data_IF_130865126610
#
_entry.id   IF_130865126610
#
_cell.length_a   1.000
_cell.length_b   1.000
_cell.length_c   1.000
_cell.angle_alpha   90.00
_cell.angle_beta   90.00
_cell.angle_gamma   90.00
#
_symmetry.space_group_name_H-M   'P 1'
#
loop_
_entity.id
_entity.type
_entity.pdbx_description
1 polymer ?
#
# COMPACT_ATOMS: atom_id res chain seq x y z
N UNK A 1 5.74 -16.37 41.48
CA UNK A 1 4.64 -16.28 40.89
C UNK A 1 4.76 -15.29 39.86
N UNK A 2 4.72 -16.25 38.39
CA UNK A 2 5.25 -15.68 37.16
C UNK A 2 3.57 -15.24 36.48
N UNK A 3 3.36 -13.88 36.00
CA UNK A 3 1.87 -13.36 35.41
C UNK A 3 2.35 -13.64 33.72
N UNK A 4 1.83 -14.68 33.81
CA UNK A 4 1.98 -14.64 32.07
C UNK A 4 0.74 -13.63 31.13
N UNK A 5 1.13 -12.68 31.04
CA UNK A 5 1.00 -11.51 30.02
C UNK A 5 0.54 -12.47 28.76
N UNK A 6 -1.09 -12.82 28.70
CA UNK A 6 -1.10 -13.26 27.19
C UNK A 6 -1.17 -12.21 26.54
N UNK A 7 -0.34 -12.24 25.49
CA UNK A 7 -0.66 -11.44 24.18
C UNK A 7 -2.04 -11.26 23.68
N UNK A 8 -2.76 -10.92 23.67
CA UNK A 8 -3.91 -10.83 23.23
C UNK A 8 -3.37 -10.60 21.04
N UNK A 9 -4.24 -11.47 20.52
CA UNK A 9 -3.82 -11.22 18.94
C UNK A 9 -4.99 -9.88 18.76
N UNK A 10 -4.59 -8.72 17.66
CA UNK A 10 -5.55 -7.99 17.69
C UNK A 10 -6.63 -7.94 17.05
N UNK A 11 -6.87 -9.11 16.36
CA UNK A 11 -7.77 -9.59 15.46
C UNK A 11 -8.00 -10.90 15.56
N UNK A 12 -9.51 -11.46 15.88
CA UNK A 12 -10.13 -12.67 15.56
C UNK A 12 -10.10 -12.71 14.30
N UNK A 13 -10.06 -14.27 13.94
CA UNK A 13 -10.30 -14.86 12.71
C UNK A 13 -11.53 -14.20 12.03
N UNK A 14 -12.58 -13.92 12.77
CA UNK A 14 -13.58 -13.48 12.36
C UNK A 14 -13.84 -11.90 12.18
N UNK A 15 -13.16 -10.99 12.56
CA UNK A 15 -12.89 -9.72 12.51
C UNK A 15 -11.97 -9.78 10.96
N UNK A 16 -10.83 -10.26 10.82
CA UNK A 16 -10.23 -10.14 9.38
C UNK A 16 -11.14 -11.07 8.29
N UNK A 17 -11.68 -11.84 8.51
CA UNK A 17 -12.76 -12.12 7.42
C UNK A 17 -14.00 -11.00 7.18
N UNK A 18 -14.40 -10.41 8.23
CA UNK A 18 -15.42 -9.19 8.07
C UNK A 18 -14.81 -8.32 7.23
N UNK A 19 -13.60 -7.73 7.45
CA UNK A 19 -13.04 -6.70 6.79
C UNK A 19 -12.61 -6.59 5.23
N UNK A 20 -12.27 -8.27 4.93
CA UNK A 20 -12.36 -9.25 3.90
C UNK A 20 -12.82 -9.00 3.42
N UNK A 21 -14.31 -9.67 3.73
CA UNK A 21 -15.71 -9.83 2.92
C UNK A 21 -16.29 -8.32 2.62
N UNK A 22 -16.31 -7.63 3.86
CA UNK A 22 -15.84 -5.91 3.63
C UNK A 22 -15.57 -5.65 1.96
N UNK A 23 -14.41 -6.18 2.15
CA UNK A 23 -13.62 -5.67 0.35
C UNK A 23 -14.11 -6.20 -0.91
N UNK A 24 -14.88 -7.43 -0.46
CA UNK A 24 -15.81 -8.38 -1.49
C UNK A 24 -17.14 -7.39 -1.72
N UNK A 25 -17.80 -6.74 -0.88
CA UNK A 25 -19.05 -6.85 -1.01
C UNK A 25 -19.54 -5.57 -2.14
N UNK A 26 -18.19 -5.24 -2.26
CA UNK A 26 -18.49 -3.59 -3.94
C UNK A 26 -18.33 -4.59 -5.21
N UNK A 27 -18.49 -5.75 -5.13
CA UNK A 27 -18.86 -6.45 -6.24
C UNK A 27 -19.85 -7.03 -6.38
N UNK A 28 -21.02 -6.64 -5.39
CA UNK A 28 -22.53 -7.19 -5.73
C UNK A 28 -22.84 -6.86 -6.78
N UNK A 29 -23.78 -7.55 -7.40
CA UNK A 29 -24.81 -6.66 -8.77
C UNK A 29 -25.41 -5.86 -7.77
N UNK A 30 -25.64 -4.92 -8.95
CA UNK A 30 -26.81 -3.71 -8.43
C UNK A 30 -28.40 -4.18 -8.41
N UNK A 31 -29.00 -3.97 -6.89
CA UNK A 31 -29.88 -4.42 -6.42
C UNK A 31 -31.11 -4.74 -7.18
N UNK A 32 -32.32 -5.35 -7.35
CA UNK A 32 -33.29 -5.39 -8.30
C UNK A 32 -33.82 -4.07 -8.49
N UNK A 33 -33.89 -3.30 -7.84
CA UNK A 33 -34.19 -1.54 -7.86
C UNK A 33 -33.51 -1.24 -8.79
N UNK A 34 -32.47 -1.19 -8.86
CA UNK A 34 -31.87 -0.37 -9.40
C UNK A 34 -31.73 -1.07 -10.94
N UNK A 35 -31.80 -2.59 -11.03
CA UNK A 35 -32.22 -2.90 -12.48
C UNK A 35 -33.44 -2.89 -13.13
N UNK A 36 -34.33 -2.38 -11.94
CA UNK A 36 -35.38 -2.13 -12.94
C UNK A 36 -35.67 -1.10 -13.13
N UNK A 37 -35.20 -0.28 -12.51
CA UNK A 37 -34.78 1.59 -12.87
C UNK A 37 -33.90 1.77 -14.17
N UNK A 38 -33.20 0.47 -14.32
CA UNK A 38 -32.19 0.63 -15.65
C UNK A 38 -33.42 0.17 -17.09
N UNK A 39 -34.10 -0.82 -16.44
CA UNK A 39 -35.12 -1.62 -17.63
C UNK A 39 -36.17 -0.25 -17.89
N UNK A 40 -36.22 0.45 -17.28
CA UNK A 40 -37.20 1.62 -17.27
C UNK A 40 -36.85 2.51 -18.31
N UNK A 41 -35.49 2.82 -18.48
CA UNK A 41 -34.74 3.35 -18.85
C UNK A 41 -34.56 3.87 -20.43
N UNK A 42 -34.75 1.79 -20.60
CA UNK A 42 -34.57 1.57 -22.14
C UNK A 42 -35.44 1.49 -23.05
N UNK A 43 -36.79 1.72 -22.67
CA UNK A 43 -38.44 1.68 -23.32
C UNK A 43 -39.20 2.52 -24.02
N UNK A 44 -38.43 3.65 -23.96
CA UNK A 44 -38.54 4.88 -24.60
C UNK A 44 -37.59 5.42 -26.04
N UNK A 45 -37.69 4.42 -26.92
CA UNK A 45 -37.49 4.58 -28.63
C UNK A 45 -38.89 4.39 -29.25
N UNK A 46 -38.80 5.53 -30.09
CA UNK A 46 -40.14 5.28 -30.96
C UNK A 46 -40.24 4.22 -32.10
N UNK A 47 -41.21 4.06 -32.69
CA UNK A 47 -40.69 2.92 -34.27
C UNK A 47 -40.18 3.78 -35.67
N UNK A 48 -39.31 2.82 -36.31
CA UNK A 48 -38.65 3.93 -37.32
C UNK A 48 -39.54 2.43 -38.44
N UNK A 49 -40.17 2.72 -39.28
CA UNK A 49 -40.59 1.90 -40.94
C UNK A 49 -39.74 0.82 -40.62
N UNK A 50 -40.02 -0.24 -41.72
CA UNK A 50 -39.59 -1.42 -42.26
C UNK A 50 -38.82 -1.36 -43.83
N UNK A 51 -37.92 -1.62 -43.71
CA UNK A 51 -37.16 -2.03 -44.65
C UNK A 51 -36.50 -3.75 -45.01
N UNK A 52 -37.08 -4.72 -45.67
CA UNK A 52 -36.51 -5.91 -46.26
C UNK A 52 -35.22 -5.99 -46.29
N UNK A 53 -34.22 -6.74 -46.17
CA UNK A 53 -33.28 -7.87 -46.62
C UNK A 53 -32.75 -8.70 -45.69
N UNK A 54 -32.34 -10.18 -46.17
CA UNK A 54 -32.12 -11.05 -45.77
C UNK A 54 -31.04 -11.24 -45.01
N UNK A 55 -31.25 -12.50 -44.09
CA UNK A 55 -30.19 -13.24 -43.29
C UNK A 55 -28.83 -13.10 -43.51
N UNK A 56 -27.77 -12.65 -42.07
CA UNK A 56 -26.65 -13.33 -42.17
C UNK A 56 -26.25 -13.52 -40.15
N UNK A 57 -25.82 -14.51 -39.93
CA UNK A 57 -25.08 -15.01 -38.94
C UNK A 57 -24.96 -14.38 -37.46
N UNK A 58 -25.99 -14.20 -36.13
CA UNK A 58 -25.95 -13.75 -34.71
C UNK A 58 -24.58 -14.35 -34.59
N UNK A 59 -23.35 -13.40 -34.42
CA UNK A 59 -22.68 -13.31 -33.25
C UNK A 59 -22.91 -12.59 -31.86
N UNK A 60 -23.18 -13.35 -30.96
CA UNK A 60 -23.31 -12.35 -29.52
C UNK A 60 -21.95 -11.45 -29.27
N UNK A 61 -22.23 -10.52 -29.59
CA UNK A 61 -21.43 -9.63 -29.20
C UNK A 61 -21.68 -8.97 -27.32
N UNK A 62 -20.80 -9.29 -26.65
CA UNK A 62 -20.43 -8.85 -25.13
C UNK A 62 -20.03 -7.87 -24.79
N UNK A 63 -21.33 -6.68 -24.95
CA UNK A 63 -21.14 -5.52 -24.67
C UNK A 63 -20.37 -5.00 -23.47
N UNK A 64 -18.97 -4.79 -22.77
CA UNK A 64 -18.40 -4.11 -22.32
C UNK A 64 -19.17 -2.57 -21.94
N UNK A 65 -20.10 -2.71 -21.36
CA UNK A 65 -19.88 -1.33 -20.89
C UNK A 65 -18.83 -0.39 -20.19
N UNK A 66 -18.18 -0.44 -21.40
CA UNK A 66 -16.67 0.73 -20.36
C UNK A 66 -17.32 2.09 -20.35
N UNK A 67 -17.77 2.49 -19.32
CA UNK A 67 -18.48 4.13 -18.73
C UNK A 67 -17.29 5.04 -19.56
N UNK A 68 -17.45 5.65 -20.63
CA UNK A 68 -16.77 6.64 -21.38
C UNK A 68 -16.93 7.50 -20.78
N UNK A 69 -15.81 7.70 -19.70
CA UNK A 69 -15.62 9.08 -19.71
C UNK A 69 -15.46 9.62 -20.36
N UNK A 70 -16.30 11.15 -20.61
CA UNK A 70 -16.14 12.07 -21.18
C UNK A 70 -14.97 13.04 -20.79
N UNK A 71 -13.81 12.81 -21.66
CA UNK A 71 -12.92 13.67 -20.92
C UNK A 71 -13.09 14.68 -21.95
N UNK A 72 -13.47 16.16 -20.93
CA UNK A 72 -12.80 17.25 -21.44
C UNK A 72 -11.63 17.42 -21.87
N UNK A 73 -11.37 18.08 -22.96
CA UNK A 73 -9.75 18.01 -23.24
C UNK A 73 -9.03 19.11 -22.10
N UNK A 74 -8.52 19.42 -21.78
CA UNK A 74 -8.45 20.26 -20.56
C UNK A 74 -8.36 20.37 -18.93
N UNK A 75 -9.78 19.63 -18.71
CA UNK A 75 -10.21 19.15 -17.35
C UNK A 75 -9.05 18.27 -16.32
N UNK A 76 -8.67 18.52 -15.41
CA UNK A 76 -8.20 17.66 -14.67
C UNK A 76 -8.39 16.17 -14.33
N UNK A 77 -7.03 15.35 -14.10
CA UNK A 77 -8.07 13.94 -13.67
C UNK A 77 -8.56 14.20 -12.66
N UNK A 78 -9.43 13.13 -11.85
CA UNK A 78 -9.97 12.39 -10.83
C UNK A 78 -8.85 12.07 -9.79
N UNK A 79 -7.50 11.66 -10.48
CA UNK A 79 -6.07 11.37 -9.83
C UNK A 79 -5.24 12.51 -9.54
N UNK A 80 -5.12 13.97 -10.49
CA UNK A 80 -4.79 15.36 -10.31
C UNK A 80 -5.76 16.13 -9.30
N UNK A 81 -6.53 16.27 -9.36
CA UNK A 81 -7.60 16.49 -8.26
C UNK A 81 -7.59 16.20 -6.58
N UNK A 82 -7.75 14.77 -6.77
CA UNK A 82 -7.56 13.98 -5.87
C UNK A 82 -5.88 14.47 -4.84
N UNK A 83 -5.10 14.44 -5.91
CA UNK A 83 -3.62 14.58 -5.83
C UNK A 83 -3.18 16.13 -5.03
N UNK A 84 -3.64 17.23 -5.79
CA UNK A 84 -3.47 18.34 -5.72
C UNK A 84 -4.36 18.81 -3.97
N UNK A 85 -5.65 18.04 -3.88
CA UNK A 85 -6.40 18.31 -2.62
C UNK A 85 -5.27 18.00 -1.37
N UNK A 86 -4.87 16.88 -1.59
CA UNK A 86 -3.66 16.09 -0.67
C UNK A 86 -2.85 17.22 -0.22
N UNK A 87 -2.43 17.30 -1.27
CA UNK A 87 -1.28 18.45 -1.30
C UNK A 87 -1.90 19.58 -0.49
N UNK A 88 -2.62 20.36 -0.88
CA UNK A 88 -3.18 21.70 -0.42
C UNK A 88 -3.35 21.43 1.44
N UNK A 89 -3.46 20.28 1.66
CA UNK A 89 -4.27 19.84 3.06
C UNK A 89 -3.12 19.38 3.92
N UNK A 90 -1.90 18.88 3.17
CA UNK A 90 -0.74 18.92 4.11
C UNK A 90 -0.05 19.88 4.08
N UNK A 91 -0.22 21.37 3.15
CA UNK A 91 0.53 22.78 3.44
C UNK A 91 -0.22 23.26 4.64
N UNK A 92 -1.68 23.28 4.85
CA UNK A 92 -2.02 23.32 5.47
C UNK A 92 -2.02 23.26 7.07
N UNK A 93 -1.46 22.09 7.37
CA UNK A 93 -1.03 21.36 8.74
C UNK A 93 0.33 21.55 9.04
N UNK A 94 0.69 22.11 10.17
CA UNK A 94 2.19 22.58 10.51
C UNK A 94 2.52 21.21 10.90
N UNK A 95 4.16 20.83 10.25
CA UNK A 95 5.00 19.79 10.63
C UNK A 95 5.03 19.51 12.33
N UNK A 96 4.92 18.25 12.26
CA UNK A 96 5.61 17.77 14.01
C UNK A 96 7.11 18.13 13.86
N UNK A 97 6.78 18.75 15.24
CA UNK A 97 8.27 18.74 16.00
C UNK A 97 8.32 18.30 17.27
N UNK A 98 8.82 17.58 17.13
CA UNK A 98 9.13 16.81 18.81
C UNK A 98 10.02 17.64 19.27
N UNK A 99 10.14 17.45 20.50
CA UNK A 99 10.61 18.67 22.18
C UNK A 99 11.57 17.86 22.02
N UNK A 100 12.69 17.88 23.02
CA UNK A 100 13.51 17.40 23.54
C UNK A 100 13.27 16.08 24.09
N UNK A 101 13.65 15.05 23.94
CA UNK A 101 13.61 13.39 24.40
C UNK A 101 11.86 12.99 23.87
N UNK A 102 11.76 13.78 22.77
CA UNK A 102 10.72 13.01 22.19
C UNK A 102 11.11 12.87 20.67
N UNK A 103 9.99 11.66 19.90
CA UNK A 103 10.46 10.87 18.93
C UNK A 103 9.43 11.49 17.96
N UNK A 104 9.58 11.51 16.55
CA UNK A 104 9.20 10.90 15.30
C UNK A 104 8.75 9.74 15.32
N UNK A 105 7.33 8.95 15.08
CA UNK A 105 6.73 7.65 15.54
C UNK A 105 6.73 7.73 13.85
N UNK A 106 6.62 6.50 13.62
CA UNK A 106 6.18 5.71 12.26
C UNK A 106 5.99 4.20 12.62
N UNK A 107 4.53 3.69 12.61
CA UNK A 107 3.71 2.26 12.76
C UNK A 107 3.46 2.05 11.33
N UNK A 108 4.54 1.30 10.77
CA UNK A 108 3.92 0.43 9.09
C UNK A 108 3.53 -1.48 9.75
N UNK A 109 2.31 -1.47 9.76
CA UNK A 109 1.44 -2.80 9.46
C UNK A 109 1.53 -3.15 7.94
N UNK A 110 2.09 -4.17 7.87
CA UNK A 110 2.06 -4.72 6.52
C UNK A 110 1.51 -6.78 6.25
N UNK A 111 0.41 -6.95 5.37
CA UNK A 111 0.06 -7.89 5.12
C UNK A 111 0.83 -8.41 3.49
N UNK A 112 1.61 -9.05 3.13
CA UNK A 112 2.60 -9.54 2.54
C UNK A 112 2.36 -11.08 1.83
N UNK A 113 2.04 -11.39 0.61
CA UNK A 113 2.16 -12.73 0.29
C UNK A 113 3.36 -13.41 -0.17
N UNK A 114 3.34 -14.57 0.91
CA UNK A 114 4.58 -15.70 0.78
C UNK A 114 4.29 -16.39 -0.08
N UNK A 115 5.02 -17.29 -0.97
CA UNK A 115 4.86 -18.23 -2.04
C UNK A 115 5.59 -18.87 -1.99
N UNK A 116 5.34 -20.40 -1.88
CA UNK A 116 6.57 -21.37 -2.32
C UNK A 116 5.54 -23.07 -2.91
N UNK A 117 6.49 -24.13 -3.37
CA UNK A 117 5.78 -24.83 -4.07
C UNK A 117 5.61 -26.38 -2.92
N UNK A 118 5.29 -27.20 -2.81
CA UNK A 118 4.99 -28.43 -2.15
C UNK A 118 6.04 -29.33 -2.67
N UNK A 119 6.98 -30.54 -2.15
CA UNK A 119 7.04 -30.81 -2.93
C UNK A 119 6.76 -32.31 -4.04
N UNK A 120 4.82 -31.95 -4.10
CA UNK A 120 4.79 -33.00 -5.07
C UNK A 120 4.63 -31.58 -6.08
N UNK A 121 5.00 -30.21 -6.45
CA UNK A 121 4.62 -29.25 -7.29
C UNK A 121 3.50 -28.40 -7.02
N UNK A 122 2.93 -28.65 -6.04
CA UNK A 122 1.60 -28.12 -5.94
C UNK A 122 1.48 -26.65 -5.52
N UNK A 123 1.19 -25.43 -5.52
CA UNK A 123 1.88 -24.11 -5.27
C UNK A 123 0.76 -23.88 -4.05
N UNK A 124 1.60 -22.92 -3.13
CA UNK A 124 0.58 -22.74 -1.67
C UNK A 124 1.33 -21.41 -1.33
N UNK A 125 0.17 -20.36 -1.23
CA UNK A 125 0.87 -18.97 -0.74
C UNK A 125 -0.15 -18.58 0.53
N UNK A 126 0.45 -17.95 1.11
CA UNK A 126 -0.37 -17.03 2.06
C UNK A 126 0.08 -16.04 2.58
N UNK A 127 -0.47 -15.22 3.16
CA UNK A 127 -0.43 -13.63 4.05
C UNK A 127 -0.19 -13.83 5.06
N UNK A 128 1.05 -13.11 5.27
CA UNK A 128 1.96 -13.22 6.33
C UNK A 128 1.71 -11.50 7.01
N UNK A 129 1.32 -11.37 8.27
CA UNK A 129 1.01 -9.70 8.73
C UNK A 129 2.14 -9.94 9.85
N UNK A 130 3.01 -8.73 9.08
CA UNK A 130 4.58 -7.94 10.11
C UNK A 130 3.96 -6.45 10.80
N UNK A 131 4.34 -6.29 11.58
CA UNK A 131 4.57 -4.51 12.13
C UNK A 131 5.84 -3.93 12.10
N UNK A 132 6.40 -3.13 11.78
CA UNK A 132 7.73 -2.37 12.01
C UNK A 132 6.74 -0.66 12.74
N UNK A 133 7.43 -0.65 14.19
CA UNK A 133 7.42 0.53 14.43
C UNK A 133 8.86 0.95 14.75
N UNK A 134 8.91 2.51 13.79
CA UNK A 134 10.17 2.96 14.59
C UNK A 134 10.24 4.52 15.30
N UNK A 135 11.01 5.14 16.01
CA UNK A 135 11.65 6.07 16.73
C UNK A 135 12.53 6.65 16.49
N UNK A 136 12.33 7.77 15.77
CA UNK A 136 13.01 8.86 15.33
C UNK A 136 13.46 9.90 16.03
N UNK A 137 14.86 10.50 17.32
CA UNK A 137 14.88 10.73 18.10
C UNK A 137 14.73 12.45 17.50
N UNK A 138 14.35 13.83 18.52
CA UNK A 138 14.14 15.24 17.77
C UNK A 138 15.55 15.19 17.22
N UNK A 139 16.99 14.83 18.27
CA UNK A 139 18.01 14.94 17.52
C UNK A 139 18.33 13.68 17.14
N UNK A 140 18.48 13.91 15.69
CA UNK A 140 18.84 12.57 14.68
C UNK A 140 20.12 11.95 15.09
N UNK A 141 20.93 12.71 15.58
CA UNK A 141 22.35 12.08 15.75
C UNK A 141 22.03 11.47 17.19
N UNK A 142 20.95 11.17 18.00
CA UNK A 142 20.83 10.29 18.91
C UNK A 142 20.35 8.74 18.96
N UNK A 143 20.16 7.93 19.62
CA UNK A 143 19.80 6.46 19.22
C UNK A 143 18.48 5.93 18.71
N UNK A 144 18.49 5.88 17.80
CA UNK A 144 17.12 5.49 17.06
C UNK A 144 16.71 4.72 17.75
N UNK A 145 15.54 3.81 18.03
CA UNK A 145 14.70 2.62 18.59
C UNK A 145 14.05 1.92 17.34
N UNK A 146 13.94 0.33 16.85
CA UNK A 146 13.26 0.08 16.51
C UNK A 146 12.17 -1.25 17.03
N UNK A 147 11.41 -1.83 16.28
CA UNK A 147 10.54 -2.48 16.68
C UNK A 147 10.40 -3.56 15.37
N UNK A 148 10.51 -4.46 15.42
CA UNK A 148 9.56 -5.46 14.51
C UNK A 148 9.92 -7.05 14.79
N UNK A 149 8.97 -7.56 13.64
CA UNK A 149 8.34 -8.56 13.80
C UNK A 149 6.80 -9.03 13.12
N UNK A 150 7.05 -10.33 12.77
CA UNK A 150 5.56 -10.37 12.73
C UNK A 150 4.31 -10.83 13.75
N UNK A 151 2.98 -10.30 13.19
CA UNK A 151 2.30 -10.56 14.31
C UNK A 151 1.76 -12.00 15.05
N UNK A 152 1.93 -12.97 13.69
CA UNK A 152 1.27 -14.31 14.30
C UNK A 152 -0.08 -14.37 13.20
N UNK A 153 -0.39 -13.35 12.81
CA UNK A 153 -1.78 -13.28 11.58
C UNK A 153 -1.33 -13.96 9.90
N UNK A 154 -2.22 -15.28 9.82
CA UNK A 154 -1.91 -15.62 8.57
C UNK A 154 -2.95 -15.68 8.04
N UNK A 155 -2.85 -15.90 6.90
CA UNK A 155 -4.47 -15.79 5.85
C UNK A 155 -3.81 -16.67 4.40
N UNK A 156 -3.98 -18.26 4.25
CA UNK A 156 -3.70 -18.65 3.30
C UNK A 156 -4.91 -18.45 1.94
N UNK A 157 -4.21 -18.22 0.67
CA UNK A 157 -4.68 -17.96 -0.29
C UNK A 157 -4.59 -19.00 -1.42
N UNK A 158 -3.68 -20.44 -0.93
CA UNK A 158 -3.33 -21.02 -1.94
C UNK A 158 -3.03 -22.58 -0.67
N UNK A 159 -3.77 -23.40 -0.85
CA UNK A 159 -2.98 -24.49 -0.55
C UNK A 159 -4.17 -24.01 1.21
N UNK A 160 -3.48 -25.10 2.06
CA UNK A 160 -3.64 -24.61 3.41
C UNK A 160 -2.68 -25.72 4.36
N UNK A 161 -2.32 -25.26 5.70
CA UNK A 161 -1.68 -25.94 6.46
C UNK A 161 -1.38 -27.18 6.68
N UNK A 162 -2.22 -28.12 6.44
CA UNK A 162 -2.34 -29.29 6.60
C UNK A 162 -1.62 -30.10 5.31
N UNK A 163 -1.72 -29.12 4.14
CA UNK A 163 -1.33 -29.71 2.76
C UNK A 163 0.63 -29.31 2.94
N UNK A 164 0.65 -28.11 3.44
CA UNK A 164 2.19 -27.65 3.58
C UNK A 164 3.01 -28.80 4.88
N UNK A 165 2.28 -29.28 5.61
CA UNK A 165 2.86 -29.94 6.44
C UNK A 165 2.96 -31.52 5.97
N UNK A 166 1.82 -32.13 5.36
CA UNK A 166 2.02 -33.36 4.85
C UNK A 166 2.81 -33.53 3.42
N UNK A 167 3.41 -32.67 2.65
CA UNK A 167 3.69 -32.32 1.45
C UNK A 167 5.18 -31.80 1.45
N UNK A 168 5.23 -30.80 2.88
CA UNK A 168 6.55 -29.86 2.92
C UNK A 168 5.71 -28.72 1.94
N UNK A 169 6.32 -27.27 2.92
CA UNK A 169 6.11 -25.88 2.64
C UNK A 169 7.00 -24.89 2.01
N UNK A 170 8.50 -25.73 1.47
CA UNK A 170 9.28 -24.98 1.12
C UNK A 170 9.90 -23.80 1.91
N UNK A 171 9.25 -23.78 3.49
CA UNK A 171 9.88 -22.66 4.50
C UNK A 171 9.40 -21.83 5.45
N UNK A 172 7.75 -22.01 3.87
CA UNK A 172 6.53 -20.97 4.65
C UNK A 172 6.35 -21.10 6.21
N UNK A 173 6.56 -22.34 6.85
CA UNK A 173 6.29 -22.39 8.03
C UNK A 173 7.04 -22.48 8.90
N UNK A 174 8.24 -21.60 8.27
CA UNK A 174 9.35 -21.78 9.40
C UNK A 174 9.35 -20.54 10.44
N UNK A 175 9.35 -20.89 11.99
CA UNK A 175 9.21 -20.19 13.18
C UNK A 175 10.16 -19.76 13.19
N UNK A 176 11.45 -19.47 12.88
CA UNK A 176 12.47 -18.32 13.23
C UNK A 176 11.73 -17.20 12.16
N UNK A 177 11.31 -16.87 11.22
CA UNK A 177 10.91 -15.85 10.55
C UNK A 177 10.03 -14.83 11.33
N UNK A 178 9.46 -15.37 12.73
CA UNK A 178 8.22 -14.68 13.37
C UNK A 178 8.68 -14.30 14.59
N UNK A 179 10.13 -13.65 15.03
CA UNK A 179 10.70 -13.44 16.34
C UNK A 179 10.18 -12.01 16.29
N UNK A 180 9.72 -11.38 17.47
CA UNK A 180 10.24 -9.73 16.98
C UNK A 180 11.39 -9.56 17.67
N UNK A 181 11.46 -8.56 16.93
CA UNK A 181 12.95 -8.04 16.92
C UNK A 181 13.19 -6.37 17.48
N UNK A 182 14.22 -6.50 18.49
CA UNK A 182 14.16 -4.76 19.13
C UNK A 182 15.81 -4.34 19.20
N UNK A 183 15.53 -3.34 18.05
CA UNK A 183 16.87 -2.83 18.31
C UNK A 183 17.35 -1.36 18.32
N UNK A 184 18.56 -1.40 18.47
CA UNK A 184 18.66 0.55 19.04
C UNK A 184 20.02 0.51 18.03
N UNK A 185 20.39 2.18 17.59
CA UNK A 185 21.20 2.25 16.28
C UNK A 185 21.51 3.83 16.84
N UNK A 186 22.59 4.46 16.48
CA UNK A 186 23.46 5.60 16.51
C UNK A 186 23.19 5.69 15.13
N UNK A 187 21.94 6.75 14.81
CA UNK A 187 21.15 7.26 13.81
C UNK A 187 20.29 6.39 12.67
N UNK A 188 19.67 5.53 13.27
CA UNK A 188 19.27 4.09 12.39
C UNK A 188 20.48 3.14 12.22
N UNK A 189 21.70 3.07 12.61
CA UNK A 189 22.49 1.75 12.05
C UNK A 189 22.20 1.05 14.05
N UNK A 190 21.19 0.59 12.62
CA UNK A 190 20.63 -1.15 12.92
C UNK A 190 21.50 -2.28 12.87
N UNK A 191 21.50 -3.24 14.03
CA UNK A 191 22.82 -4.37 13.32
C UNK A 191 22.31 -5.86 12.92
N UNK A 192 20.87 -5.44 12.50
CA UNK A 192 20.86 -6.58 11.34
C UNK A 192 20.19 -6.15 10.02
N UNK A 193 20.57 -4.94 9.58
CA UNK A 193 21.07 -4.28 8.72
C UNK A 193 22.00 -4.71 7.79
N UNK A 194 23.46 -4.98 8.61
CA UNK A 194 24.14 -5.33 8.31
C UNK A 194 24.25 -7.22 7.69
N UNK A 195 23.23 -7.88 8.62
CA UNK A 195 23.60 -9.44 8.47
C UNK A 195 22.87 -9.51 7.27
N UNK A 196 21.57 -8.48 6.84
CA UNK A 196 21.13 -8.38 5.52
C UNK A 196 21.66 -8.19 4.07
N UNK A 197 22.90 -7.79 4.75
CA UNK A 197 23.85 -7.54 3.27
C UNK A 197 23.82 -6.04 2.88
N UNK A 198 23.20 -5.16 3.86
CA UNK A 198 22.98 -3.59 3.41
C UNK A 198 24.60 -3.22 3.85
N UNK A 199 24.73 -2.36 3.05
CA UNK A 199 25.98 -1.70 3.25
C UNK A 199 26.09 -0.34 4.60
N UNK A 200 26.21 -0.46 5.72
CA UNK A 200 26.43 0.31 6.56
C UNK A 200 27.14 1.57 5.97
N UNK A 201 26.47 2.52 6.51
CA UNK A 201 27.42 3.74 6.84
C UNK A 201 28.60 3.83 7.42
N UNK A 202 29.30 2.89 7.56
CA UNK A 202 30.23 2.28 9.12
C UNK A 202 30.87 3.59 9.14
N UNK A 203 30.51 4.50 10.44
CA UNK A 203 31.72 5.02 10.85
C UNK A 203 31.31 6.43 10.39
N UNK A 204 30.70 7.05 9.38
CA UNK A 204 29.92 7.95 9.28
C UNK A 204 29.53 8.81 10.08
N UNK A 205 29.78 10.13 9.99
CA UNK A 205 28.42 10.76 10.98
C UNK A 205 26.76 11.01 10.43
N UNK A 206 26.43 11.23 11.50
CA UNK A 206 24.44 10.91 10.86
C UNK A 206 24.17 12.08 9.93
N UNK A 207 24.88 13.03 9.30
CA UNK A 207 24.58 14.51 8.46
C UNK A 207 25.75 13.74 7.22
N UNK A 208 25.98 12.83 7.21
CA UNK A 208 26.84 12.64 6.17
C UNK A 208 25.86 10.88 5.61
N UNK A 209 25.66 10.77 6.33
CA UNK A 209 24.75 9.03 5.84
C UNK A 209 24.04 9.23 4.42
N UNK A 210 23.67 9.02 3.30
CA UNK A 210 23.06 9.11 2.33
C UNK A 210 21.98 7.89 1.98
N UNK A 211 20.57 8.03 2.41
CA UNK A 211 19.84 6.95 2.50
C UNK A 211 19.03 6.92 1.42
N UNK A 212 18.30 6.13 0.94
CA UNK A 212 17.62 6.30 -0.25
C UNK A 212 15.81 6.17 0.09
N UNK A 213 14.92 6.10 -1.13
CA UNK A 213 13.75 6.23 -0.58
C UNK A 213 12.93 5.56 0.42
N UNK A 214 13.05 4.68 0.61
CA UNK A 214 12.89 3.35 1.31
C UNK A 214 13.01 3.60 3.01
N UNK A 215 14.12 4.04 2.76
CA UNK A 215 15.23 4.31 4.06
C UNK A 215 15.46 5.54 3.96
N UNK A 216 14.78 6.76 3.89
CA UNK A 216 15.29 8.26 3.61
C UNK A 216 16.07 8.68 4.84
N UNK A 217 16.78 9.24 5.35
CA UNK A 217 17.80 10.26 5.95
C UNK A 217 17.67 11.22 5.62
N UNK A 218 18.03 12.46 7.03
CA UNK A 218 17.24 13.94 6.91
C UNK A 218 18.19 14.46 5.53
N UNK A 219 19.51 13.72 5.45
CA UNK A 219 20.38 14.47 3.96
C UNK A 219 19.51 14.32 2.91
N UNK A 220 19.03 12.81 2.82
CA UNK A 220 18.47 12.25 1.58
C UNK A 220 17.33 13.46 1.58
N UNK A 221 16.42 13.26 2.63
CA UNK A 221 14.50 14.22 2.30
C UNK A 221 15.52 15.73 1.73
N UNK A 222 16.10 16.44 2.32
CA UNK A 222 16.73 17.58 2.38
C UNK A 222 17.18 17.89 0.65
N UNK A 223 17.97 16.60 0.08
CA UNK A 223 18.20 16.31 -1.56
C UNK A 223 17.17 16.23 -2.61
N UNK A 224 16.11 16.04 -2.07
CA UNK A 224 15.39 15.85 -2.92
C UNK A 224 14.27 17.61 -3.64
N UNK A 225 14.36 17.05 -4.72
CA UNK A 225 13.71 18.69 -5.42
C UNK A 225 12.21 18.94 -5.10
N UNK A 226 12.22 19.77 -4.07
CA UNK A 226 10.59 20.63 -4.18
C UNK A 226 9.70 21.11 -5.26
N UNK A 227 10.52 21.08 -6.63
CA UNK A 227 10.00 21.39 -8.02
C UNK A 227 9.32 20.15 -8.07
N UNK A 228 8.03 19.79 -8.51
CA UNK A 228 6.93 18.52 -8.86
C UNK A 228 7.99 17.87 -10.54
N UNK A 229 8.47 19.03 -11.01
CA UNK A 229 9.08 18.65 -12.62
C UNK A 229 10.08 17.79 -12.17
N UNK A 230 10.86 18.47 -11.67
CA UNK A 230 12.15 17.80 -11.20
C UNK A 230 12.17 16.63 -10.41
N UNK A 231 11.12 16.43 -9.06
CA UNK A 231 10.85 14.93 -8.28
C UNK A 231 10.60 14.30 -9.42
N UNK A 232 9.76 14.62 -10.16
CA UNK A 232 9.15 13.46 -10.60
C UNK A 232 10.20 13.11 -11.68
N UNK A 233 10.76 13.36 -12.36
CA UNK A 233 12.28 13.02 -13.23
C UNK A 233 13.24 12.13 -12.32
N UNK A 234 13.20 12.73 -10.92
CA UNK A 234 13.95 12.01 -10.04
C UNK A 234 13.65 10.80 -9.67
N UNK A 235 12.38 11.03 -9.56
CA UNK A 235 11.73 9.30 -9.46
C UNK A 235 11.33 8.48 -10.09
N UNK A 236 11.30 8.86 -11.20
CA UNK A 236 11.10 8.38 -12.75
C UNK A 236 12.70 7.84 -12.94
N UNK A 237 13.62 8.32 -12.93
CA UNK A 237 14.93 7.59 -12.82
C UNK A 237 15.24 6.64 -12.22
N UNK A 238 14.85 6.86 -10.84
CA UNK A 238 15.26 6.01 -10.05
C UNK A 238 14.42 4.84 -9.57
N UNK A 239 13.14 5.03 -10.06
CA UNK A 239 12.56 3.61 -10.72
C UNK A 239 12.58 3.30 -12.17
N UNK A 240 13.50 3.69 -12.31
CA UNK A 240 14.14 2.97 -14.10
C UNK A 240 12.76 2.88 -15.17
N UNK A 241 12.42 3.82 -15.10
CA UNK A 241 11.11 4.54 -15.45
C UNK A 241 9.79 2.95 -15.64
N UNK A 242 9.82 2.66 -14.51
CA UNK A 242 8.62 1.39 -14.08
C UNK A 242 7.72 2.17 -13.25
N UNK A 243 6.48 2.39 -13.43
CA UNK A 243 5.19 3.18 -12.78
C UNK A 243 4.88 3.43 -11.58
N UNK A 244 4.64 1.57 -11.51
CA UNK A 244 4.50 0.81 -10.14
C UNK A 244 5.68 1.07 -9.06
N UNK A 245 7.09 1.26 -9.50
CA UNK A 245 8.17 1.38 -8.95
C UNK A 245 8.39 2.99 -7.92
N UNK A 246 7.72 3.99 -9.08
CA UNK A 246 7.32 5.43 -8.71
C UNK A 246 6.28 5.62 -7.80
N UNK A 247 4.92 4.73 -7.50
CA UNK A 247 4.55 4.70 -6.46
C UNK A 247 5.30 4.24 -5.12
N UNK A 248 5.93 3.13 -5.33
CA UNK A 248 6.63 2.00 -4.39
C UNK A 248 7.71 3.61 -4.19
N UNK A 249 9.06 3.99 -4.57
CA UNK A 249 9.96 4.47 -3.73
C UNK A 249 8.97 6.19 -3.37
N UNK A 250 7.65 6.66 -3.75
CA UNK A 250 7.04 7.88 -3.52
C UNK A 250 6.22 7.42 -2.45
N UNK A 251 6.40 6.51 -2.15
CA UNK A 251 5.48 6.02 -0.55
C UNK A 251 6.28 6.08 0.47
N UNK A 252 7.48 5.79 0.39
CA UNK A 252 8.99 5.26 1.04
C UNK A 252 8.85 6.83 1.80
N UNK A 253 8.83 7.62 0.98
CA UNK A 253 9.18 9.14 2.05
C UNK A 253 7.93 9.62 2.62
N UNK A 254 6.68 9.21 1.88
CA UNK A 254 5.40 9.51 2.36
C UNK A 254 5.01 9.25 4.06
N UNK A 255 5.56 7.98 3.78
CA UNK A 255 5.47 7.27 4.82
C UNK A 255 6.56 7.59 6.55
N UNK A 256 7.78 8.42 5.54
CA UNK A 256 8.60 8.62 6.86
C UNK A 256 8.45 9.60 7.96
N UNK A 257 8.01 9.59 9.18
CA UNK A 257 7.52 11.11 9.78
C UNK A 257 7.60 12.38 10.12
N UNK A 258 9.54 12.26 9.28
CA UNK A 258 10.11 13.40 9.36
C UNK A 258 10.00 14.12 8.03
N UNK A 259 9.53 13.70 6.97
CA UNK A 259 8.96 14.16 6.17
C UNK A 259 8.40 15.58 6.09
N UNK A 260 8.52 16.72 5.37
CA UNK A 260 8.02 17.66 5.87
C UNK A 260 7.36 18.03 4.43
N UNK A 261 6.12 18.93 5.33
CA UNK A 261 4.83 19.25 4.40
C UNK A 261 5.26 19.70 3.60
N UNK A 262 6.19 20.46 2.55
CA UNK A 262 6.26 20.76 1.45
C UNK A 262 6.89 19.56 0.24
N UNK A 263 7.95 18.65 0.79
CA UNK A 263 7.55 18.12 0.48
C UNK A 263 6.91 16.83 0.38
N UNK A 264 6.02 16.53 1.06
CA UNK A 264 4.95 15.12 0.95
C UNK A 264 4.13 16.25 0.04
N UNK A 265 3.69 17.41 0.30
CA UNK A 265 3.38 18.06 -1.14
C UNK A 265 3.99 18.34 -2.48
N UNK A 266 5.24 18.07 -2.46
CA UNK A 266 5.72 18.28 -4.11
C UNK A 266 5.87 16.94 -4.23
N UNK A 267 5.90 15.73 -3.42
CA UNK A 267 5.56 14.26 -3.84
C UNK A 267 4.02 14.21 -4.40
N UNK A 268 3.37 14.70 -4.30
CA UNK A 268 1.58 14.13 -4.22
C UNK A 268 1.73 15.38 -5.71
N UNK A 269 2.68 16.39 -5.86
CA UNK A 269 2.00 17.21 -7.21
C UNK A 269 3.20 16.07 -8.45
N UNK A 270 3.67 15.59 -7.70
CA UNK A 270 4.84 15.12 -8.87
C UNK A 270 4.17 13.45 -9.29
N UNK A 271 3.56 13.04 -8.86
CA UNK A 271 2.42 11.14 -9.05
C UNK A 271 1.85 12.23 -9.83
N UNK A 272 0.73 13.42 -9.79
CA UNK A 272 -0.09 13.66 -10.80
C UNK A 272 0.47 13.69 -12.65
N UNK A 273 1.59 13.73 -12.07
CA UNK A 273 2.85 13.57 -13.91
C UNK A 273 2.80 12.00 -14.39
N UNK A 274 2.30 11.11 -13.20
CA UNK A 274 2.18 9.37 -13.82
C UNK A 274 1.59 8.82 -14.60
N UNK A 275 1.87 8.67 -15.90
CA UNK A 275 0.95 8.20 -16.81
C UNK A 275 0.04 6.86 -16.43
N UNK A 276 -0.96 6.83 -16.59
CA UNK A 276 -2.01 5.89 -16.32
C UNK A 276 -2.34 5.91 -14.90
N UNK A 277 -2.14 6.78 -14.16
CA UNK A 277 -2.44 6.88 -13.02
C UNK A 277 -3.97 7.33 -12.90
N UNK A 278 -4.97 6.56 -12.28
CA UNK A 278 -6.47 6.76 -11.67
C UNK A 278 -6.88 6.09 -10.58
N UNK A 279 -8.04 6.35 -10.41
CA UNK A 279 -8.48 6.83 -8.60
C UNK A 279 -9.50 5.54 -8.30
N UNK A 280 -9.19 5.10 -7.03
CA UNK A 280 -10.43 4.19 -6.48
C UNK A 280 -11.24 4.97 -5.13
N UNK A 281 -11.82 5.57 -5.08
CA UNK A 281 -12.65 6.26 -3.99
C UNK A 281 -12.96 5.24 -3.04
N UNK A 282 -12.77 5.35 -1.36
CA UNK A 282 -13.23 4.63 -0.33
C UNK A 282 -12.36 3.13 0.10
N UNK A 283 -11.18 3.50 -0.59
CA UNK A 283 -10.13 2.29 -0.55
C UNK A 283 -9.74 2.15 1.00
N UNK A 284 -10.08 0.92 1.41
CA UNK A 284 -9.93 1.45 3.10
C UNK A 284 -8.17 0.72 3.26
N UNK A 285 -6.89 0.86 3.82
CA UNK A 285 -5.89 0.27 4.38
C UNK A 285 -5.53 -1.06 5.35
N UNK A 286 -5.00 -1.68 6.05
CA UNK A 286 -5.06 -2.83 6.55
C UNK A 286 -5.86 -2.63 7.73
N UNK A 287 -5.87 -1.14 8.42
CA UNK A 287 -6.42 -1.17 9.75
C UNK A 287 -7.81 -0.66 9.11
N UNK A 288 -8.10 -1.09 8.20
CA UNK A 288 -9.90 -0.71 7.63
C UNK A 288 -10.21 1.70 7.46
N UNK A 289 -8.91 1.82 7.84
CA UNK A 289 -9.06 3.09 7.47
C UNK A 289 -8.83 3.91 6.19
N UNK A 290 -10.30 4.57 5.48
CA UNK A 290 -10.74 4.35 4.46
C UNK A 290 -10.13 6.18 3.95
N UNK A 291 -9.56 5.32 2.51
CA UNK A 291 -9.32 6.97 2.02
C UNK A 291 -9.44 6.60 0.29
N UNK A 292 -8.77 7.99 -0.71
CA UNK A 292 -8.58 7.79 -1.79
C UNK A 292 -7.38 6.95 -2.39
N UNK A 293 -7.39 5.80 -3.22
CA UNK A 293 -6.37 4.73 -3.82
C UNK A 293 -5.60 5.52 -5.00
N UNK A 294 -5.16 5.82 -5.16
CA UNK A 294 -4.17 6.12 -6.66
C UNK A 294 -3.42 4.88 -6.90
N UNK A 295 -3.83 4.87 -8.32
CA UNK A 295 -2.94 3.43 -8.43
C UNK A 295 -3.29 3.30 -10.01
N UNK A 296 -1.86 2.29 -10.73
CA UNK A 296 -1.81 1.91 -12.04
C UNK A 296 -1.69 0.26 -11.97
N UNK A 297 -1.77 0.23 -13.21
CA UNK A 297 -2.26 -1.24 -13.65
C UNK A 297 -0.41 -1.56 -14.48
N UNK A 298 0.23 -2.52 -13.88
CA UNK A 298 1.75 -2.80 -14.82
C UNK A 298 1.62 -4.59 -14.27
N UNK A 299 1.41 -5.05 -15.60
CA UNK A 299 1.74 -6.27 -15.65
C UNK A 299 0.42 -7.09 -15.56
N UNK A 300 0.63 -7.73 -14.02
CA UNK A 300 -0.33 -8.42 -13.52
C UNK A 300 -0.83 -8.10 -12.47
N UNK A 301 -0.44 -6.89 -11.73
CA UNK A 301 -0.60 -6.37 -10.42
C UNK A 301 -1.07 -4.81 -11.05
N UNK A 302 -2.15 -4.25 -10.27
CA UNK A 302 -2.53 -2.76 -9.84
C UNK A 302 -1.67 -2.36 -8.38
N UNK A 303 -1.23 -1.77 -8.48
CA UNK A 303 -0.82 -0.90 -7.46
C UNK A 303 -1.04 0.15 -6.78
N UNK A 304 -1.27 0.69 -5.64
CA UNK A 304 -1.73 1.45 -5.23
C UNK A 304 -1.46 2.48 -4.18
N UNK A 305 -1.39 3.72 -3.80
CA UNK A 305 -1.04 4.06 -2.57
C UNK A 305 -2.83 5.03 -2.24
N UNK A 306 -2.76 4.75 -0.77
CA UNK A 306 -4.09 4.92 -0.37
C UNK A 306 -3.60 6.16 0.12
N UNK A 307 -4.31 7.45 0.41
CA UNK A 307 -4.55 8.93 0.77
C UNK A 307 -5.91 9.20 1.08
N UNK A 308 -5.53 9.42 2.94
CA UNK A 308 -6.50 10.20 3.09
C UNK A 308 -6.28 11.78 2.84
N UNK A 309 -7.69 12.21 2.00
CA UNK A 309 -7.44 13.38 0.68
C UNK A 309 -7.87 14.43 2.02
N UNK A 310 -8.86 14.24 3.31
CA UNK A 310 -8.88 15.41 4.38
C UNK A 310 -7.77 16.03 5.13
N UNK A 311 -7.42 14.77 4.94
CA UNK A 311 -6.29 15.60 5.78
C UNK A 311 -4.15 15.56 5.11
N UNK A 312 -4.49 15.11 3.35
CA UNK A 312 -3.09 14.88 3.04
C UNK A 312 -2.42 13.93 3.34
N UNK A 313 -2.96 12.69 4.27
CA UNK A 313 -2.15 11.78 5.32
C UNK A 313 -2.17 10.80 4.05
N UNK A 314 -0.70 10.11 3.87
CA UNK A 314 -0.61 8.87 3.54
C UNK A 314 -0.80 7.85 4.48
N UNK A 315 -1.87 6.85 4.22
CA UNK A 315 -2.22 6.03 5.12
C UNK A 315 -2.00 4.44 4.73
N UNK A 316 -1.42 3.82 3.67
CA UNK A 316 -0.97 2.97 3.20
C UNK A 316 -0.63 2.40 1.64
N UNK A 317 -0.32 1.42 1.29
CA UNK A 317 -0.90 1.08 -0.30
C UNK A 317 -1.03 -0.69 -0.67
N UNK A 318 -1.25 -0.73 -1.32
CA UNK A 318 -2.17 -1.83 -1.83
C UNK A 318 -1.49 -2.74 -3.29
N UNK A 319 -1.38 -3.98 -3.30
CA UNK A 319 -1.11 -4.76 -4.43
C UNK A 319 -1.90 -5.82 -4.85
N UNK A 320 -3.21 -5.56 -6.10
CA UNK A 320 -3.87 -6.06 -6.51
C UNK A 320 -3.70 -7.02 -7.49
N UNK A 321 -3.63 -8.31 -7.91
CA UNK A 321 -3.97 -9.28 -8.52
C UNK A 321 -4.74 -8.97 -10.04
N UNK A 322 -4.67 -8.30 -10.97
CA UNK A 322 -5.54 -7.84 -12.02
C UNK A 322 -5.81 -9.08 -12.95
N UNK A 323 -5.17 -10.15 -13.49
CA UNK A 323 -4.90 -11.22 -14.09
C UNK A 323 -5.21 -12.49 -12.95
N UNK A 324 -5.65 -13.46 -14.02
CA UNK A 324 -4.80 -15.34 -12.92
C UNK A 324 -3.96 -15.59 -13.25
N UNK A 325 -3.67 -16.04 -12.03
CA UNK A 325 -1.97 -15.97 -11.55
C UNK A 325 -1.42 -17.24 -12.50
N UNK A 326 -0.09 -16.65 -12.50
CA UNK A 326 0.66 -17.92 -12.93
C UNK A 326 2.01 -17.66 -12.20
N UNK A 327 2.74 -18.48 -12.59
CA UNK A 327 3.98 -18.94 -11.62
C UNK A 327 4.49 -18.35 -10.55
N UNK A 328 4.74 -17.30 -10.03
CA UNK A 328 4.65 -17.22 -8.61
C UNK A 328 3.00 -16.73 -8.58
N UNK A 329 2.08 -16.45 -8.80
CA UNK A 329 0.66 -16.18 -8.71
C UNK A 329 -0.21 -17.30 -8.93
N UNK A 330 0.32 -18.21 -8.91
CA UNK A 330 -0.19 -19.86 -9.42
C UNK A 330 -1.06 -20.37 -8.49
N UNK A 331 -2.18 -20.27 -8.82
CA UNK A 331 -3.77 -20.48 -8.19
C UNK A 331 -4.65 -19.44 -7.23
N UNK A 332 -4.03 -18.31 -7.85
CA UNK A 332 -4.56 -17.02 -7.49
C UNK A 332 -5.77 -16.37 -8.41
N UNK A 333 -6.65 -15.74 -8.30
CA UNK A 333 -7.63 -15.00 -9.24
C UNK A 333 -8.01 -13.66 -9.04
N UNK A 334 -7.97 -12.92 -10.49
CA UNK A 334 -8.11 -11.67 -10.00
C UNK A 334 -8.39 -11.01 -9.18
N UNK A 335 -8.57 -9.83 -8.46
CA UNK A 335 -9.00 -8.98 -7.34
C UNK A 335 -8.46 -9.81 -6.03
N UNK A 336 -7.30 -10.84 -5.83
CA UNK A 336 -6.51 -11.28 -5.04
C UNK A 336 -5.32 -10.02 -4.64
N UNK A 337 -5.56 -9.17 -3.23
CA UNK A 337 -4.93 -8.70 -2.82
C UNK A 337 -3.64 -9.57 -2.25
N UNK A 338 -2.46 -9.01 -2.88
CA UNK A 338 -1.51 -9.76 -2.33
C UNK A 338 -0.49 -8.75 -1.39
N UNK A 339 -0.18 -7.87 -1.69
CA UNK A 339 0.27 -7.23 -0.51
C UNK A 339 -0.54 -5.67 0.12
N UNK A 340 -0.52 -5.55 1.38
CA UNK A 340 -1.62 -4.56 1.68
C UNK A 340 -0.86 -3.84 2.67
N UNK A 341 -0.86 -3.08 3.11
CA UNK A 341 -0.52 -1.83 4.42
C UNK A 341 -1.32 -1.15 5.25
N UNK A 342 -1.15 -0.95 6.14
CA UNK A 342 -1.51 0.55 7.02
C UNK A 342 -0.42 1.23 7.80
N UNK A 343 -0.33 2.64 7.79
CA UNK A 343 0.76 3.84 8.12
C UNK A 343 -0.12 4.48 9.31
N UNK A 344 0.41 4.68 9.99
CA UNK A 344 0.39 5.54 11.37
C UNK A 344 1.59 6.53 11.52
N UNK A 345 1.34 7.77 11.89
CA UNK A 345 2.53 8.54 11.50
C UNK A 345 2.45 9.77 13.02
N UNK A 346 3.10 9.90 14.03
CA UNK A 346 2.67 10.87 15.40
C UNK A 346 4.30 11.35 15.75
N UNK A 347 3.79 11.77 17.00
CA UNK A 347 5.25 11.96 17.67
C UNK A 347 5.07 11.61 19.13
N UNK A 348 5.88 10.65 19.96
CA UNK A 348 6.06 9.54 20.93
C UNK A 348 6.49 10.33 21.73
N UNK A 349 6.12 10.44 23.26
CA UNK A 349 6.92 10.84 24.15
C UNK A 349 8.31 9.64 24.63
N UNK A 350 8.10 8.87 24.68
CA UNK A 350 9.30 7.52 24.73
C UNK A 350 9.33 6.58 23.49
N UNK A 351 10.83 6.33 24.12
CA UNK A 351 11.08 5.41 22.45
C UNK A 351 10.62 4.14 23.01
N UNK A 352 9.74 3.38 22.40
CA UNK A 352 9.29 2.23 22.67
C UNK A 352 8.17 2.00 22.68
N UNK A 353 6.95 3.54 22.77
CA UNK A 353 5.87 3.64 23.39
C UNK A 353 5.26 4.54 22.13
N UNK A 354 4.36 3.92 22.09
CA UNK A 354 3.58 4.79 20.67
C UNK A 354 3.07 5.75 21.49
N UNK A 355 2.93 6.95 20.16
CA UNK A 355 1.77 7.89 21.02
C UNK A 355 0.27 7.45 21.28
N UNK A 356 0.23 8.03 22.28
CA UNK A 356 -1.36 8.14 22.45
C UNK A 356 -2.88 8.94 21.58
N UNK A 357 -3.19 7.82 21.24
CA UNK A 357 -4.19 8.08 20.42
C UNK A 357 -5.11 9.98 20.42
#
# INVERSE_FOLDING_TARGET
>A
MSENGTVRAMWTDAELDDALSALHKETEPPSADVRATLMLACRETPPKPRRRYTWAAATAAVAALTAGVLTIPGAPSAAAEALDSAAAHVLAEPDPRPGPGQFFYTSTRESAMASSMTSTGKPLSLLEESMTQLWVPAIRAEEWFVRSGQTGARKWLVGNEDLARREGDGGLLDPRVSRERVQRGLCGDFPDQRELGGTPDDGKPCGERYGHWEAPTPRFLADLPRDPDALYERLSKDAKGRGADVLRLASGVLRAAETSADLRAAVYRALVKLPGLDVTDNAANLDGRRGTALGLTEGDLRDEVIVDTASGRYIGRRSVLVKPGTGYWAGLQPGTVVEFTAVTLGVADKAGTPPAN
#
